data_IF_538976939970
#
_entry.id   IF_538976939970
#
_cell.length_a   1.000
_cell.length_b   1.000
_cell.length_c   1.000
_cell.angle_alpha   90.00
_cell.angle_beta   90.00
_cell.angle_gamma   90.00
#
_symmetry.space_group_name_H-M   'P 1'
#
loop_
_entity.id
_entity.type
_entity.pdbx_description
1 polymer ?
#
# COMPACT_ATOMS: atom_id res chain seq x y z
N UNK A 1 0.07 21.49 -2.23
CA UNK A 1 -0.29 20.23 -2.62
C UNK A 1 -0.52 19.72 -0.76
N UNK A 2 -2.80 19.40 -1.41
CA UNK A 2 -3.42 18.75 0.36
C UNK A 2 -3.06 17.21 0.08
N UNK A 3 -2.38 16.69 1.42
CA UNK A 3 -2.07 15.32 1.41
C UNK A 3 -3.15 14.50 2.67
N UNK A 4 -2.92 13.22 2.30
CA UNK A 4 -4.28 12.29 2.38
C UNK A 4 -3.42 11.12 3.48
N UNK A 5 -4.17 10.68 4.07
CA UNK A 5 -3.82 9.15 4.78
C UNK A 5 -5.33 7.98 3.83
N UNK A 6 -5.01 6.90 3.59
CA UNK A 6 -5.88 5.96 3.21
C UNK A 6 -5.43 4.85 4.58
N UNK A 7 -5.88 4.63 5.32
CA UNK A 7 -5.70 3.31 6.26
C UNK A 7 -6.53 2.09 5.07
N UNK A 8 -6.03 0.71 4.84
CA UNK A 8 -6.48 -0.12 4.40
C UNK A 8 -6.39 -1.65 5.04
N UNK A 9 -7.70 -1.96 4.90
CA UNK A 9 -7.93 -3.69 5.44
C UNK A 9 -8.78 -3.56 7.15
N UNK A 10 -9.18 -4.50 7.81
CA UNK A 10 -9.50 -4.78 8.78
C UNK A 10 -9.56 -4.50 9.76
N UNK A 11 -10.39 -3.76 10.79
CA UNK A 11 -10.08 -3.05 11.92
C UNK A 11 -9.01 -3.47 13.36
N UNK A 12 -8.38 -4.90 12.93
CA UNK A 12 -7.54 -5.68 14.25
C UNK A 12 -6.80 -4.66 15.21
N UNK A 13 -6.29 -3.94 14.03
CA UNK A 13 -5.21 -2.90 15.36
C UNK A 13 -5.92 -1.58 15.20
N UNK A 14 -7.11 -1.28 15.60
CA UNK A 14 -7.95 -0.06 15.94
C UNK A 14 -7.87 0.90 16.52
N UNK A 15 -7.06 0.23 17.72
CA UNK A 15 -6.62 1.23 18.36
C UNK A 15 -5.48 2.13 18.38
N UNK A 16 -4.26 1.09 18.08
CA UNK A 16 -3.07 1.74 17.93
C UNK A 16 -2.99 2.88 16.46
N UNK A 17 -3.69 2.22 15.09
CA UNK A 17 -3.67 2.88 14.25
C UNK A 17 -4.60 4.06 14.50
N UNK A 18 -5.72 3.67 14.50
CA UNK A 18 -6.37 5.34 15.24
C UNK A 18 -5.41 6.66 16.25
N UNK A 19 -5.41 5.62 17.49
CA UNK A 19 -4.55 6.72 18.18
C UNK A 19 -3.37 7.46 17.13
N UNK A 20 -2.70 7.08 16.68
CA UNK A 20 -1.94 7.40 16.29
C UNK A 20 -2.31 8.38 14.82
N UNK A 21 -3.06 7.46 13.63
CA UNK A 21 -3.18 8.75 12.55
C UNK A 21 -4.60 9.53 12.45
N UNK A 22 -4.91 9.72 14.09
CA UNK A 22 -6.06 10.94 14.16
C UNK A 22 -5.70 11.87 14.44
N UNK A 23 -4.00 11.98 14.72
CA UNK A 23 -3.02 13.54 14.94
C UNK A 23 -2.92 14.05 13.28
N UNK A 24 -3.49 13.67 11.84
CA UNK A 24 -2.78 14.18 10.62
C UNK A 24 -4.23 14.27 10.35
N UNK A 25 -4.74 15.34 9.05
CA UNK A 25 -5.54 15.47 8.66
C UNK A 25 -5.64 14.71 7.85
N UNK A 26 -7.07 14.58 6.92
CA UNK A 26 -7.97 13.88 5.95
C UNK A 26 -7.30 12.36 6.01
N UNK A 27 -7.77 11.88 7.12
CA UNK A 27 -7.21 10.16 7.11
C UNK A 27 -8.66 9.75 7.33
N UNK A 28 -8.74 8.60 5.97
CA UNK A 28 -9.65 7.59 5.47
C UNK A 28 -9.34 6.18 6.25
N UNK A 29 -10.32 5.51 6.55
CA UNK A 29 -10.39 3.95 6.88
C UNK A 29 -11.11 3.56 6.10
N UNK A 30 -11.01 2.57 5.06
CA UNK A 30 -11.62 2.35 4.46
C UNK A 30 -11.66 0.49 4.61
N UNK A 31 -12.73 -0.22 5.07
CA UNK A 31 -13.02 -1.05 5.79
C UNK A 31 -14.31 -1.99 5.63
N UNK A 32 -14.89 -3.34 5.93
CA UNK A 32 -15.62 -4.14 6.18
C UNK A 32 -17.31 -3.59 6.56
N UNK A 33 -18.48 -3.83 6.06
CA UNK A 33 -19.64 -3.73 6.47
C UNK A 33 -20.13 -4.63 7.54
N UNK A 34 -19.22 -5.91 8.03
CA UNK A 34 -19.30 -6.65 8.74
C UNK A 34 -18.14 -6.86 10.16
N UNK A 35 -17.52 -5.46 10.19
CA UNK A 35 -16.48 -5.22 11.18
C UNK A 35 -17.48 -4.76 12.50
N UNK A 36 -16.73 -4.75 13.68
CA UNK A 36 -17.30 -4.54 14.97
C UNK A 36 -17.47 -3.08 15.45
N UNK A 37 -18.92 -2.95 15.01
CA UNK A 37 -19.01 -1.57 15.76
C UNK A 37 -18.39 -0.74 16.76
N UNK A 38 -17.95 -1.62 17.52
CA UNK A 38 -17.60 -1.17 18.73
C UNK A 38 -15.87 -0.32 18.57
N UNK A 39 -15.39 -1.28 17.18
CA UNK A 39 -14.49 -0.67 16.63
C UNK A 39 -14.82 0.38 15.70
N UNK A 40 -15.72 0.41 14.93
CA UNK A 40 -15.68 1.66 13.94
C UNK A 40 -16.07 2.48 14.45
N UNK A 41 -17.09 2.55 15.66
CA UNK A 41 -17.10 3.64 16.70
C UNK A 41 -15.97 4.48 17.10
N UNK A 42 -15.18 3.69 17.90
CA UNK A 42 -13.72 3.89 18.46
C UNK A 42 -13.07 5.09 17.40
N UNK A 43 -13.29 4.50 15.99
CA UNK A 43 -12.49 5.15 15.11
C UNK A 43 -13.00 6.41 14.49
N UNK A 44 -13.99 6.04 14.51
CA UNK A 44 -15.01 7.32 14.09
C UNK A 44 -14.76 8.65 15.50
N UNK A 45 -15.04 8.16 16.45
CA UNK A 45 -14.82 8.86 17.52
C UNK A 45 -13.01 9.81 17.84
N UNK A 46 -12.14 9.28 16.72
CA UNK A 46 -10.99 9.91 16.82
C UNK A 46 -10.78 10.77 15.33
N UNK A 47 -12.23 11.11 15.34
CA UNK A 47 -12.38 11.99 13.99
C UNK A 47 -11.73 11.38 12.53
N UNK A 48 -11.51 9.75 12.33
CA UNK A 48 -11.07 9.49 11.22
C UNK A 48 -12.33 9.03 10.15
N UNK A 49 -12.51 9.41 8.93
CA UNK A 49 -13.79 9.12 8.59
C UNK A 49 -13.97 7.63 7.86
N UNK A 50 -14.98 6.58 8.15
CA UNK A 50 -14.76 5.27 8.19
C UNK A 50 -15.69 4.84 6.62
N UNK A 51 -15.14 4.59 5.70
CA UNK A 51 -15.73 3.63 4.84
C UNK A 51 -15.95 2.58 4.71
N UNK A 52 -17.41 2.11 4.73
CA UNK A 52 -17.79 0.57 4.33
C UNK A 52 -18.19 0.10 3.44
N UNK A 53 -17.22 -0.65 3.06
CA UNK A 53 -17.59 -1.72 2.09
C UNK A 53 -18.34 -3.57 2.57
N UNK A 54 -18.93 -3.85 1.17
CA UNK A 54 -19.12 -5.30 1.11
C UNK A 54 -17.87 -6.01 0.56
N UNK A 55 -17.90 -7.25 1.17
CA UNK A 55 -16.39 -8.17 1.04
C UNK A 55 -16.47 -8.08 -0.93
N UNK A 56 -15.69 -8.54 -1.65
CA UNK A 56 -15.77 -9.06 -2.96
C UNK A 56 -15.77 -10.20 -2.94
N UNK A 57 -17.15 -10.77 -3.83
CA UNK A 57 -17.58 -12.21 -3.67
C UNK A 57 -16.33 -13.23 -4.05
N UNK A 58 -15.27 -12.73 -4.71
CA UNK A 58 -14.22 -13.28 -4.98
C UNK A 58 -13.14 -12.44 -3.94
N UNK A 59 -12.35 -13.41 -3.34
CA UNK A 59 -11.43 -12.99 -2.36
C UNK A 59 -10.16 -12.49 -3.41
N UNK A 60 -9.93 -13.58 -4.34
CA UNK A 60 -8.52 -13.73 -5.23
C UNK A 60 -7.60 -14.32 -4.25
N UNK A 61 -6.21 -15.34 -4.59
CA UNK A 61 -5.50 -15.16 -4.25
C UNK A 61 -4.68 -14.55 -3.38
N UNK A 62 -4.15 -14.87 -2.03
CA UNK A 62 -3.96 -13.83 -1.39
C UNK A 62 -4.93 -12.90 -0.98
N UNK A 63 -6.21 -12.53 -0.89
CA UNK A 63 -7.20 -11.68 -0.75
C UNK A 63 -6.85 -10.55 -1.69
N UNK A 64 -6.20 -10.45 -2.94
CA UNK A 64 -5.91 -9.64 -3.67
C UNK A 64 -6.99 -8.76 -4.06
N UNK A 65 -8.28 -9.31 -4.46
CA UNK A 65 -9.25 -8.14 -4.57
C UNK A 65 -10.06 -7.96 -3.44
N UNK A 66 -10.01 -8.11 -2.03
CA UNK A 66 -10.55 -7.63 -1.04
C UNK A 66 -9.01 -6.14 -0.95
N UNK A 67 -8.04 -6.53 -1.06
CA UNK A 67 -7.03 -5.34 -0.82
C UNK A 67 -7.23 -4.21 -2.39
N UNK A 68 -7.53 -4.51 -3.22
CA UNK A 68 -7.49 -3.52 -4.29
C UNK A 68 -8.78 -2.71 -3.84
N UNK A 69 -10.35 -3.49 -3.72
CA UNK A 69 -11.74 -2.52 -3.14
C UNK A 69 -11.11 -1.76 -2.43
N UNK A 70 -10.74 -2.31 -1.23
CA UNK A 70 -10.18 -1.07 -0.19
C UNK A 70 -9.44 -0.31 -0.38
N UNK A 71 -8.40 -0.19 -0.93
CA UNK A 71 -7.46 0.16 -1.32
C UNK A 71 -8.23 1.63 -2.25
N UNK A 72 -8.75 1.06 -3.44
CA UNK A 72 -9.45 2.03 -3.97
C UNK A 72 -10.22 2.72 -3.51
N UNK A 73 -11.16 2.47 -2.52
CA UNK A 73 -12.20 2.99 -2.03
C UNK A 73 -11.66 4.31 -0.92
N UNK A 74 -10.94 3.86 -0.46
CA UNK A 74 -10.32 5.22 0.45
C UNK A 74 -9.28 5.79 -0.29
N UNK A 75 -8.64 5.61 -1.59
CA UNK A 75 -7.83 6.81 -2.37
C UNK A 75 -9.02 7.25 -3.25
N UNK A 76 -10.31 7.02 -3.67
CA UNK A 76 -11.00 7.90 -4.27
C UNK A 76 -11.97 8.47 -3.29
N UNK A 77 -12.03 7.95 -1.94
CA UNK A 77 -12.66 9.29 -0.86
C UNK A 77 -11.83 10.43 -1.07
N UNK A 78 -10.47 10.41 -0.83
CA UNK A 78 -9.43 11.33 -0.67
C UNK A 78 -9.20 12.12 -2.00
N UNK A 79 -9.31 11.30 -2.91
CA UNK A 79 -10.42 12.34 -4.33
C UNK A 79 -11.15 13.14 -4.14
N UNK A 80 -11.97 12.63 -3.37
CA UNK A 80 -13.35 13.56 -4.13
C UNK A 80 -13.45 14.69 -2.32
N UNK A 81 -12.55 14.36 -1.99
CA UNK A 81 -12.23 15.39 -0.73
C UNK A 81 -11.34 16.73 -1.10
N UNK A 82 -10.87 16.13 -2.55
CA UNK A 82 -9.74 17.25 -3.16
C UNK A 82 -8.64 17.39 -2.87
N UNK A 83 -7.89 15.86 -2.36
CA UNK A 83 -6.41 15.77 -1.98
C UNK A 83 -6.07 15.28 -3.37
N UNK A 84 -4.62 15.66 -3.09
CA UNK A 84 -3.54 16.06 -4.41
C UNK A 84 -2.58 14.93 -4.36
N UNK A 85 -2.18 14.30 -2.73
CA UNK A 85 -1.69 13.30 -2.99
C UNK A 85 -1.67 12.41 -2.03
N UNK A 86 -1.44 11.21 -1.56
CA UNK A 86 -1.72 10.17 -0.53
C UNK A 86 -0.79 8.89 -0.15
N UNK A 87 -0.80 8.84 1.30
CA UNK A 87 -0.02 7.72 2.07
C UNK A 87 -1.27 6.84 2.00
N UNK A 88 -1.12 5.22 1.08
CA UNK A 88 -1.76 4.42 1.60
C UNK A 88 -1.23 3.35 2.43
N UNK A 89 -1.92 2.99 3.83
CA UNK A 89 -0.81 2.29 4.27
C UNK A 89 -2.14 1.19 4.84
N UNK A 90 -1.32 -0.18 5.31
CA UNK A 90 -2.32 -1.10 5.70
C UNK A 90 -2.69 -1.22 6.79
N UNK A 91 -3.92 -1.74 7.35
CA UNK A 91 -4.31 -1.59 8.97
C UNK A 91 -3.48 -2.85 9.57
N UNK A 92 -3.06 -2.97 9.66
CA UNK A 92 -1.31 -3.68 10.00
C UNK A 92 -0.11 -2.75 10.23
N UNK A 93 0.23 -1.30 9.71
CA UNK A 93 1.09 -0.57 9.49
C UNK A 93 1.00 0.59 10.38
N UNK A 94 1.96 0.71 10.99
CA UNK A 94 2.21 2.46 11.80
C UNK A 94 3.80 2.98 10.64
N UNK A 95 3.57 3.93 10.41
CA UNK A 95 4.76 4.75 9.74
C UNK A 95 4.75 5.42 10.72
N UNK A 96 5.93 5.79 11.43
CA UNK A 96 6.09 7.14 12.75
C UNK A 96 6.86 8.18 11.95
N UNK A 97 7.13 9.42 13.05
CA UNK A 97 7.37 10.70 12.17
C UNK A 97 6.88 11.50 10.83
N UNK A 98 5.61 10.87 10.44
CA UNK A 98 4.69 11.18 9.44
C UNK A 98 5.08 13.08 8.78
N UNK A 99 4.99 13.57 10.36
CA UNK A 99 5.11 15.29 10.13
C UNK A 99 6.17 15.47 9.06
N UNK A 100 7.13 14.52 9.61
CA UNK A 100 8.49 14.76 8.54
C UNK A 100 8.42 14.75 7.54
N UNK A 101 8.06 13.21 7.52
CA UNK A 101 8.66 12.24 5.74
C UNK A 101 7.09 12.59 5.21
N UNK A 102 6.22 13.45 5.48
CA UNK A 102 5.21 13.77 4.54
C UNK A 102 5.60 14.97 3.51
N UNK A 103 6.29 15.94 4.11
CA UNK A 103 6.52 17.20 3.12
C UNK A 103 7.70 16.79 2.23
N UNK A 104 8.36 15.65 2.73
CA UNK A 104 9.82 15.26 1.92
C UNK A 104 9.04 14.60 0.70
N UNK A 105 7.89 13.90 0.68
CA UNK A 105 7.79 13.05 -0.22
C UNK A 105 6.43 13.71 -1.72
N UNK A 106 6.33 15.01 -1.07
CA UNK A 106 5.68 15.94 -1.66
C UNK A 106 6.40 16.20 -3.26
N UNK A 107 5.46 16.05 -4.24
CA UNK A 107 5.28 16.22 -5.85
C UNK A 107 6.31 14.71 -6.08
N UNK A 108 6.55 13.65 -5.60
CA UNK A 108 7.27 12.39 -5.89
C UNK A 108 5.81 11.60 -6.51
N UNK A 109 5.96 11.00 -7.73
CA UNK A 109 4.78 10.35 -8.28
C UNK A 109 4.44 9.33 -7.79
N UNK A 110 5.36 8.46 -7.96
CA UNK A 110 5.31 7.10 -6.39
C UNK A 110 6.25 6.82 -5.91
N UNK A 111 6.41 6.49 -4.18
CA UNK A 111 7.15 6.27 -3.76
C UNK A 111 6.59 4.57 -2.54
N UNK A 112 7.79 3.77 -2.47
CA UNK A 112 7.46 2.54 -1.72
C UNK A 112 8.03 2.20 -0.94
N UNK A 113 7.93 1.84 0.32
CA UNK A 113 8.37 1.27 1.40
C UNK A 113 9.46 0.42 1.32
N UNK A 114 9.25 -0.55 0.33
CA UNK A 114 10.20 -1.91 -0.31
C UNK A 114 9.99 -2.49 -1.72
N UNK A 115 10.49 -3.85 -1.73
CA UNK A 115 9.78 -4.49 -2.56
C UNK A 115 9.86 -5.92 -1.68
N UNK A 116 8.49 -6.25 -2.81
CA UNK A 116 8.26 -8.10 -2.07
C UNK A 116 8.99 -9.07 -2.89
N UNK A 117 9.43 -9.77 -3.03
CA UNK A 117 10.49 -11.24 -3.44
C UNK A 117 9.26 -12.16 -3.09
N UNK A 118 8.69 -12.20 -4.12
CA UNK A 118 7.37 -13.35 -4.68
C UNK A 118 8.30 -14.76 -4.99
N UNK A 119 8.22 -15.58 -3.92
CA UNK A 119 8.56 -16.56 -4.60
C UNK A 119 7.78 -17.45 -4.94
N UNK A 120 7.59 -17.53 -5.87
CA UNK A 120 6.60 -18.81 -7.07
C UNK A 120 7.36 -20.38 -6.47
N UNK A 121 5.94 -20.87 -6.15
CA UNK A 121 5.72 -22.07 -5.41
C UNK A 121 6.32 -22.22 -6.49
N UNK A 122 6.85 -23.52 -6.67
CA UNK A 122 7.51 -24.42 -8.34
C UNK A 122 6.25 -25.68 -8.29
N UNK A 123 5.28 -25.98 -7.54
CA UNK A 123 4.46 -27.02 -8.00
C UNK A 123 2.75 -26.18 -7.87
N UNK A 124 2.49 -25.24 -8.24
CA UNK A 124 1.86 -24.78 -8.82
C UNK A 124 1.97 -23.76 -10.14
N UNK A 125 2.64 -23.22 -10.32
CA UNK A 125 3.37 -22.59 -11.64
C UNK A 125 3.82 -23.56 -12.59
N UNK A 126 3.47 -24.50 -13.62
CA UNK A 126 3.94 -25.12 -14.43
C UNK A 126 3.57 -24.05 -16.00
N UNK A 127 2.51 -23.45 -16.13
CA UNK A 127 2.84 -22.47 -17.40
C UNK A 127 2.85 -20.91 -16.92
N UNK A 128 3.83 -20.79 -15.79
CA UNK A 128 4.12 -19.11 -15.64
C UNK A 128 5.70 -19.00 -15.32
N UNK A 129 6.06 -19.41 -16.25
CA UNK A 129 7.54 -19.65 -16.58
C UNK A 129 8.16 -18.60 -16.79
N UNK A 130 7.84 -17.57 -16.94
CA UNK A 130 8.32 -16.01 -17.37
C UNK A 130 8.33 -15.47 -16.08
N UNK A 131 8.16 -15.60 -14.83
CA UNK A 131 8.34 -14.91 -13.85
C UNK A 131 9.03 -15.40 -12.79
N UNK A 132 10.42 -16.21 -13.40
CA UNK A 132 11.14 -17.22 -12.62
C UNK A 132 12.84 -16.43 -12.39
N UNK A 133 12.69 -14.91 -12.64
CA UNK A 133 13.53 -14.55 -12.74
C UNK A 133 13.33 -13.52 -11.42
N UNK A 134 14.02 -13.52 -10.64
CA UNK A 134 13.44 -12.48 -9.38
C UNK A 134 13.07 -11.19 -9.50
N UNK A 135 11.99 -10.98 -10.03
CA UNK A 135 11.27 -9.46 -10.04
C UNK A 135 10.75 -8.82 -9.03
N UNK A 136 11.58 -8.05 -7.94
CA UNK A 136 10.78 -7.21 -6.49
C UNK A 136 9.69 -6.26 -7.49
N UNK A 137 8.41 -6.84 -6.67
CA UNK A 137 7.36 -6.16 -6.63
C UNK A 137 7.37 -4.86 -5.51
N UNK A 138 6.85 -3.51 -5.98
CA UNK A 138 6.62 -3.05 -4.65
C UNK A 138 5.63 -3.58 -3.86
N UNK A 139 6.31 -3.60 -2.59
CA UNK A 139 5.01 -4.02 -1.16
C UNK A 139 4.24 -3.15 -0.74
N UNK A 140 2.65 -3.55 -0.96
CA UNK A 140 1.68 -2.97 -0.73
C UNK A 140 1.22 -2.27 0.48
N UNK A 141 2.39 -2.70 1.12
CA UNK A 141 2.47 -2.11 3.20
C UNK A 141 2.05 -0.53 3.12
N UNK A 142 2.65 0.21 1.98
CA UNK A 142 3.17 1.48 2.17
C UNK A 142 3.26 2.16 0.90
N UNK A 143 2.58 2.90 0.04
CA UNK A 143 2.50 3.34 -1.03
C UNK A 143 2.16 4.82 -0.66
N UNK A 144 3.10 5.89 -1.67
CA UNK A 144 2.84 7.42 -1.38
C UNK A 144 2.51 7.53 -2.66
N UNK A 145 2.20 8.60 -3.54
CA UNK A 145 2.04 8.76 -4.92
C UNK A 145 0.88 10.15 -4.86
N UNK A 146 0.51 10.37 -5.90
CA UNK A 146 -0.19 11.40 -6.66
C UNK A 146 -1.58 10.38 -6.52
N UNK A 147 -2.99 11.39 -6.32
CA UNK A 147 -3.97 10.31 -6.19
C UNK A 147 -4.54 9.72 -7.42
N UNK A 148 -4.30 10.40 -8.62
CA UNK A 148 -4.92 9.66 -10.03
C UNK A 148 -3.62 8.39 -9.96
N UNK A 149 -2.46 8.44 -9.54
CA UNK A 149 -1.64 7.68 -9.92
C UNK A 149 -2.47 6.56 -9.08
N UNK A 150 -2.96 6.76 -8.07
CA UNK A 150 -2.75 5.88 -6.59
C UNK A 150 -4.15 5.18 -7.18
N UNK A 151 -5.60 6.01 -7.47
CA UNK A 151 -6.53 5.28 -8.03
C UNK A 151 -6.21 4.38 -9.24
N UNK A 152 -5.61 5.22 -10.73
CA UNK A 152 -5.24 3.97 -11.59
C UNK A 152 -4.12 2.59 -11.47
N UNK A 153 -3.82 2.54 -9.87
CA UNK A 153 -3.16 1.52 -9.71
C UNK A 153 -4.22 0.55 -9.13
N UNK A 154 -5.00 0.95 -8.28
CA UNK A 154 -5.79 0.00 -7.16
C UNK A 154 -7.47 -0.44 -8.09
N UNK A 155 -7.17 0.99 -9.69
CA UNK A 155 -8.89 0.43 -10.05
C UNK A 155 -8.97 -0.71 -10.89
N UNK A 156 -8.84 -1.86 -10.42
CA UNK A 156 -9.57 -3.01 -11.09
C UNK A 156 -9.69 -4.65 -10.27
N UNK A 157 -9.97 -5.32 -10.74
CA UNK A 157 -10.39 -6.51 -10.38
C UNK A 157 -10.29 -7.70 -11.14
N UNK A 158 -10.19 -9.22 -10.60
CA UNK A 158 -9.72 -9.98 -10.40
C UNK A 158 -10.90 -11.10 -10.78
N UNK A 159 -11.54 -11.60 -11.98
CA UNK A 159 -12.53 -12.53 -11.83
C UNK A 159 -12.22 -13.78 -11.53
N UNK A 160 -10.56 -14.48 -11.76
CA UNK A 160 -10.32 -15.54 -11.50
C UNK A 160 -9.25 -15.54 -10.17
N UNK A 161 -9.57 -16.55 -9.57
CA UNK A 161 -8.30 -17.08 -8.93
C UNK A 161 -6.76 -17.15 -9.12
N UNK A 162 -6.36 -16.82 -9.73
CA UNK A 162 -5.09 -16.41 -10.28
C UNK A 162 -3.97 -16.49 -9.45
N UNK A 163 -3.04 -17.42 -9.31
CA UNK A 163 -1.98 -17.72 -8.26
C UNK A 163 -0.98 -16.72 -8.48
N UNK A 164 -0.94 -15.32 -8.54
CA UNK A 164 -0.40 -14.21 -8.84
C UNK A 164 -0.83 -13.23 -7.58
N UNK A 165 0.76 -13.15 -7.41
CA UNK A 165 0.94 -11.82 -5.78
C UNK A 165 0.54 -10.93 -5.95
N UNK A 166 -0.66 -10.06 -5.27
CA UNK A 166 -1.62 -9.15 -4.91
C UNK A 166 -0.19 -8.13 -5.57
N UNK A 167 0.79 -8.02 -5.14
CA UNK A 167 1.56 -6.99 -5.44
C UNK A 167 2.27 -6.57 -7.15
N UNK A 168 2.07 -7.99 -7.44
CA UNK A 168 3.01 -8.22 -9.06
C UNK A 168 1.25 -7.87 -9.98
N UNK A 169 0.41 -8.11 -9.25
CA UNK A 169 -0.99 -7.71 -10.18
C UNK A 169 -1.45 -5.96 -9.95
N UNK A 170 -1.28 -5.64 -9.14
CA UNK A 170 -1.33 -4.33 -8.29
C UNK A 170 0.10 -3.47 -9.34
N UNK A 171 0.99 -4.10 -9.18
CA UNK A 171 1.98 -3.52 -10.30
C UNK A 171 1.81 -3.21 -11.99
N UNK A 172 1.26 -4.88 -12.70
CA UNK A 172 1.20 -4.45 -13.59
C UNK A 172 -0.26 -3.98 -14.18
N UNK A 173 -1.28 -3.77 -13.21
CA UNK A 173 -2.34 -2.64 -13.36
C UNK A 173 -1.66 -1.37 -13.65
N UNK A 174 -0.79 -0.48 -12.89
CA UNK A 174 -0.54 0.34 -13.10
C UNK A 174 0.29 1.00 -14.16
N UNK A 175 1.26 -0.54 -14.41
CA UNK A 175 2.18 -0.03 -15.94
C UNK A 175 1.14 -0.15 -17.21
N UNK A 176 0.27 -0.79 -16.76
CA UNK A 176 -0.77 -0.90 -18.44
C UNK A 176 -1.61 0.45 -18.18
N UNK A 177 -2.01 0.83 -16.96
CA UNK A 177 -2.76 2.24 -17.22
C UNK A 177 -1.58 3.69 -17.76
N UNK A 178 -0.47 2.64 -17.74
CA UNK A 178 0.54 4.15 -18.15
C UNK A 178 1.02 4.53 -19.05
N UNK A 179 0.97 3.33 -20.24
CA UNK A 179 1.48 2.89 -21.32
C UNK A 179 2.60 2.44 -21.07
N UNK A 180 3.03 1.89 -20.18
CA UNK A 180 4.45 1.45 -20.27
C UNK A 180 5.11 0.06 -20.71
N UNK A 181 5.91 -0.01 -21.69
CA UNK A 181 6.85 -0.87 -21.90
C UNK A 181 7.54 -1.39 -20.78
N UNK A 182 6.98 -2.42 -20.63
CA UNK A 182 7.25 -3.90 -19.40
C UNK A 182 8.74 -4.02 -19.09
N UNK A 183 10.25 -3.62 -19.53
CA UNK A 183 11.27 -4.04 -18.86
C UNK A 183 12.16 -2.86 -17.88
N UNK A 184 12.52 -1.61 -19.00
CA UNK A 184 13.49 -0.96 -18.26
C UNK A 184 13.05 0.29 -17.43
N UNK A 185 11.88 0.84 -17.61
CA UNK A 185 11.32 2.05 -17.15
C UNK A 185 10.49 1.77 -15.69
N UNK A 186 9.66 0.31 -16.04
CA UNK A 186 9.09 -0.08 -14.63
C UNK A 186 10.32 -0.35 -13.27
N UNK A 187 11.19 -0.99 -13.89
CA UNK A 187 12.71 -1.37 -12.85
C UNK A 187 12.91 -0.45 -12.66
N UNK A 188 13.58 0.76 -12.78
CA UNK A 188 13.80 2.18 -12.97
C UNK A 188 12.97 2.96 -12.00
N UNK A 189 11.57 3.30 -12.54
CA UNK A 189 10.52 3.69 -11.45
C UNK A 189 10.40 3.02 -9.75
N UNK A 190 10.02 1.61 -10.08
CA UNK A 190 10.24 1.08 -8.83
C UNK A 190 11.69 1.60 -7.69
N UNK A 191 12.77 0.74 -8.29
CA UNK A 191 14.15 0.79 -7.82
C UNK A 191 14.41 2.47 -7.04
N UNK A 192 14.13 3.56 -8.10
CA UNK A 192 13.80 5.03 -7.72
C UNK A 192 12.77 5.10 -6.57
N UNK A 193 11.49 4.60 -6.77
CA UNK A 193 10.46 5.29 -5.53
C UNK A 193 10.58 4.33 -4.61
N UNK A 194 11.75 3.03 -4.27
CA UNK A 194 11.53 3.07 -2.95
C UNK A 194 13.40 3.16 -2.45
N UNK A 195 14.00 3.57 -3.21
CA UNK A 195 15.24 3.63 -2.45
C UNK A 195 15.18 5.53 -2.09
N UNK A 196 14.81 6.26 -2.56
CA UNK A 196 13.76 7.99 -2.29
C UNK A 196 13.25 7.36 -0.94
N UNK A 197 12.38 6.78 -1.16
CA UNK A 197 11.40 6.08 0.23
C UNK A 197 12.46 5.97 1.60
N UNK A 198 13.11 5.24 1.13
CA UNK A 198 14.25 4.64 2.19
C UNK A 198 14.90 5.63 2.75
N UNK A 199 15.57 6.00 1.98
CA UNK A 199 16.47 7.10 1.94
C UNK A 199 15.72 8.18 3.32
N UNK A 200 14.68 9.09 2.35
CA UNK A 200 13.60 9.63 3.31
C UNK A 200 13.41 9.28 4.91
N UNK A 201 13.18 8.03 5.04
CA UNK A 201 12.79 7.31 6.07
C UNK A 201 14.14 7.25 6.86
N UNK A 202 15.33 6.65 6.42
CA UNK A 202 16.51 7.06 7.16
C UNK A 202 17.12 8.65 8.40
N UNK A 203 16.81 9.71 6.34
CA UNK A 203 17.04 10.79 7.24
C UNK A 203 16.23 11.06 8.46
N UNK A 204 14.86 10.91 8.31
CA UNK A 204 14.07 11.46 9.58
C UNK A 204 13.44 10.33 10.49
N UNK A 205 13.98 9.36 10.66
CA UNK A 205 14.33 8.63 11.41
C UNK A 205 12.82 7.77 11.81
N UNK A 206 12.59 7.67 10.76
CA UNK A 206 10.94 6.97 10.23
C UNK A 206 11.26 5.40 10.66
N UNK A 207 10.27 5.06 11.17
CA UNK A 207 10.22 3.69 11.45
C UNK A 207 8.93 3.21 10.64
N UNK A 208 8.60 1.99 10.03
CA UNK A 208 7.29 1.33 9.76
C UNK A 208 7.23 -0.17 10.30
N UNK A 209 6.39 0.14 11.23
CA UNK A 209 5.91 -0.66 11.88
C UNK A 209 5.05 -1.73 11.90
N UNK A 210 5.22 -2.66 11.19
CA UNK A 210 4.44 -3.71 10.67
C UNK A 210 3.60 -4.63 12.07
N UNK A 211 2.67 -4.22 12.49
CA UNK A 211 2.03 -4.64 14.21
C UNK A 211 1.61 -6.06 13.68
N UNK A 212 1.29 -6.77 12.78
CA UNK A 212 0.91 -8.57 12.71
C UNK A 212 2.52 -9.48 12.74
N UNK A 213 3.35 -8.26 12.49
CA UNK A 213 4.94 -9.78 12.23
C UNK A 213 5.77 -8.96 13.57
N UNK A 214 5.42 -7.86 14.25
CA UNK A 214 6.32 -7.30 15.55
C UNK A 214 7.44 -7.45 14.44
N UNK A 215 7.58 -6.30 13.42
CA UNK A 215 9.30 -5.95 12.87
C UNK A 215 9.08 -4.47 12.28
N UNK A 216 10.02 -3.50 12.39
CA UNK A 216 10.23 -2.65 11.74
C UNK A 216 10.69 -3.10 10.67
N UNK A 217 10.15 -1.98 9.60
CA UNK A 217 9.94 -2.82 7.73
C UNK A 217 11.51 -2.47 7.88
N UNK A 218 11.91 -0.66 7.91
CA UNK A 218 13.49 0.04 7.58
C UNK A 218 14.68 -0.89 8.35
N UNK A 219 14.33 -1.30 9.36
CA UNK A 219 15.51 -2.17 9.81
C UNK A 219 15.49 -3.35 9.02
N UNK A 220 15.01 -3.91 9.09
CA UNK A 220 14.28 -5.34 8.42
C UNK A 220 14.91 -5.00 6.59
N UNK A 221 14.86 -4.08 6.10
CA UNK A 221 15.41 -3.75 4.87
C UNK A 221 16.80 -3.29 5.10
N UNK A 222 17.49 -2.61 5.40
CA UNK A 222 18.35 -2.30 5.92
C UNK A 222 19.85 -3.66 6.21
N UNK A 223 19.52 -4.10 6.95
CA UNK A 223 19.74 -5.48 7.01
C UNK A 223 20.15 -6.87 6.24
N UNK A 224 19.49 -6.51 5.58
CA UNK A 224 19.04 -7.30 4.10
C UNK A 224 20.20 -6.19 3.01
N UNK A 225 21.33 -6.67 3.43
CA UNK A 225 22.13 -6.00 1.97
C UNK A 225 22.10 -5.98 0.43
N UNK A 226 20.36 -6.14 0.32
CA UNK A 226 20.14 -6.23 -0.90
C UNK A 226 20.54 -4.79 -1.97
N UNK A 227 21.28 -4.69 -1.73
CA UNK A 227 22.01 -3.97 -2.49
C UNK A 227 22.76 -4.31 -3.89
N UNK A 228 23.31 -5.17 -3.72
CA UNK A 228 23.17 -6.18 -5.12
C UNK A 228 22.16 -5.82 -6.09
N UNK A 229 22.04 -4.89 -6.80
CA UNK A 229 21.19 -4.77 -7.86
C UNK A 229 21.98 -4.94 -9.01
#
# INVERSE_FOLDING_TARGET
MKQGICIQGPTEYYKELADYYSQFENVVWATWNDESIIRLDYIRNKGIEVILLEKPTIAGYMNVNMQLASSYAGVNRLFELGIDEALKVRSDTIVTNLDKLLPRLQGKKLAFMATCKVGVRKDIAYDLVYYHDSHDYPADNVVYGNIHDLRDMFNFQIEDMLPIPPEALIAWNYMTTQDMTFHLSYKNMINEGISFFLQECLEENVEVNWLKRGVNLVDWYKDKTVYEW
#
